data_IF_274070038920
#
_entry.id   IF_274070038920
#
_cell.length_a   1.000
_cell.length_b   1.000
_cell.length_c   1.000
_cell.angle_alpha   90.00
_cell.angle_beta   90.00
_cell.angle_gamma   90.00
#
_symmetry.space_group_name_H-M   'P 1'
#
loop_
_entity.id
_entity.type
_entity.pdbx_description
1 polymer ?
#
# COMPACT_ATOMS: atom_id res chain seq x y z
N UNK A 1 -4.12 -3.34 -14.79
CA UNK A 1 -3.84 -4.38 -13.30
C UNK A 1 -3.03 -3.61 -12.31
N UNK A 2 -4.00 -3.58 -11.37
CA UNK A 2 -3.61 -3.15 -9.79
C UNK A 2 -2.43 -3.99 -9.45
N UNK A 3 -0.74 -4.06 -9.38
CA UNK A 3 -0.04 -4.80 -9.12
C UNK A 3 0.28 -4.79 -7.95
N UNK A 4 -0.04 -5.96 -6.93
CA UNK A 4 0.05 -6.23 -5.61
C UNK A 4 1.41 -5.93 -5.35
N UNK A 5 2.01 -4.64 -4.77
CA UNK A 5 3.90 -4.59 -4.30
C UNK A 5 4.32 -5.54 -3.86
N UNK A 6 3.70 -6.24 -3.11
CA UNK A 6 3.54 -7.46 -2.46
C UNK A 6 3.82 -9.00 -2.53
N UNK A 7 5.04 -9.62 -3.01
CA UNK A 7 5.48 -10.65 -3.85
C UNK A 7 4.70 -11.65 -2.78
N UNK A 8 3.88 -12.56 -3.52
CA UNK A 8 3.60 -13.93 -2.90
C UNK A 8 4.66 -15.23 -2.52
N UNK A 9 4.41 -15.65 -1.43
CA UNK A 9 5.77 -16.79 -1.20
C UNK A 9 4.93 -17.29 -0.29
N UNK A 10 6.04 -18.69 0.17
CA UNK A 10 5.87 -19.37 1.51
C UNK A 10 5.46 -19.09 2.17
N UNK A 11 4.66 -19.17 3.13
CA UNK A 11 4.42 -18.85 4.93
C UNK A 11 5.62 -19.12 5.58
N UNK A 12 6.25 -18.12 6.10
CA UNK A 12 7.68 -18.30 7.22
C UNK A 12 6.72 -18.04 8.55
N UNK A 13 6.82 -19.03 9.72
CA UNK A 13 6.65 -18.98 11.04
C UNK A 13 7.63 -17.40 11.16
N UNK A 14 7.00 -16.80 11.79
CA UNK A 14 7.55 -15.60 12.82
C UNK A 14 7.21 -15.24 14.19
N UNK A 15 8.33 -15.29 14.94
CA UNK A 15 8.25 -14.82 16.34
C UNK A 15 7.28 -13.33 16.78
N UNK A 16 6.46 -13.17 17.09
CA UNK A 16 6.36 -11.30 17.08
C UNK A 16 5.85 -11.43 18.76
N UNK A 17 5.87 -10.62 19.46
CA UNK A 17 5.22 -10.10 20.69
C UNK A 17 3.71 -9.05 20.20
N UNK A 18 2.71 -9.80 20.87
CA UNK A 18 1.13 -8.96 20.88
C UNK A 18 0.77 -8.82 22.93
N UNK A 19 0.06 -7.67 22.56
CA UNK A 19 -0.99 -7.78 23.92
C UNK A 19 -1.74 -8.40 23.89
N UNK A 20 -1.59 -9.63 25.20
CA UNK A 20 -1.77 -10.82 26.08
C UNK A 20 -3.79 -10.64 25.70
N UNK A 21 -4.15 -9.26 25.62
CA UNK A 21 -5.25 -9.04 25.81
C UNK A 21 -6.22 -9.33 24.42
N UNK A 22 -5.06 -8.32 23.48
CA UNK A 22 -5.70 -8.58 21.83
C UNK A 22 -5.72 -9.96 21.39
N UNK A 23 -4.55 -11.10 21.81
CA UNK A 23 -4.77 -12.24 21.49
C UNK A 23 -5.75 -12.99 22.20
N UNK A 24 -6.29 -12.79 23.60
CA UNK A 24 -7.59 -13.18 24.24
C UNK A 24 -8.64 -12.96 23.24
N UNK A 25 -8.70 -11.76 23.15
CA UNK A 25 -10.00 -11.31 22.41
C UNK A 25 -10.37 -11.93 21.07
N UNK A 26 -9.08 -11.57 20.36
CA UNK A 26 -9.32 -12.27 18.87
C UNK A 26 -9.06 -14.33 19.11
N UNK A 27 -9.00 -14.76 20.18
CA UNK A 27 -8.69 -16.27 20.20
C UNK A 27 -10.67 -16.26 20.51
N UNK A 28 -11.31 -15.76 21.41
CA UNK A 28 -12.26 -15.76 21.77
C UNK A 28 -13.27 -15.86 20.76
N UNK A 29 -13.39 -14.96 20.06
CA UNK A 29 -14.19 -15.06 18.67
C UNK A 29 -14.16 -15.98 17.50
N UNK A 30 -12.25 -16.88 17.67
CA UNK A 30 -12.40 -17.84 16.91
C UNK A 30 -11.47 -17.12 15.37
N UNK A 31 -11.07 -16.07 15.62
CA UNK A 31 -10.31 -15.23 14.93
C UNK A 31 -8.81 -16.24 14.35
N UNK A 32 -8.29 -16.13 12.60
CA UNK A 32 -6.73 -16.79 12.40
C UNK A 32 -6.23 -15.49 12.84
N UNK A 33 -5.53 -15.62 14.21
CA UNK A 33 -4.29 -14.44 13.98
C UNK A 33 -3.50 -14.13 13.37
N UNK A 34 -2.95 -15.73 12.44
CA UNK A 34 -1.97 -15.45 11.64
C UNK A 34 -2.73 -14.91 10.37
N UNK A 35 -3.70 -14.80 9.92
CA UNK A 35 -4.35 -14.47 8.84
C UNK A 35 -4.36 -12.79 8.75
N UNK A 36 -5.11 -12.66 10.57
CA UNK A 36 -5.19 -11.18 10.59
C UNK A 36 -4.16 -10.49 10.68
N UNK A 37 -2.93 -10.69 11.19
CA UNK A 37 -1.81 -10.12 11.34
C UNK A 37 -1.34 -9.64 10.28
N UNK A 38 -1.04 -10.97 9.04
CA UNK A 38 -0.94 -10.61 7.47
C UNK A 38 -1.34 -10.13 6.64
N UNK A 39 -2.66 -10.03 6.79
CA UNK A 39 -3.57 -8.75 5.93
C UNK A 39 -3.50 -7.27 6.73
N UNK A 40 -2.96 -7.05 8.19
CA UNK A 40 -2.31 -6.09 8.77
C UNK A 40 -1.54 -5.26 8.21
N UNK A 41 -0.76 -6.28 8.11
CA UNK A 41 1.14 -6.29 7.48
C UNK A 41 0.80 -5.68 6.48
N UNK A 42 0.24 -6.27 5.40
CA UNK A 42 0.55 -6.03 4.06
C UNK A 42 -0.20 -4.83 4.07
N UNK A 43 -1.44 -4.35 4.51
CA UNK A 43 -1.82 -3.03 4.16
C UNK A 43 -0.79 -1.82 5.10
N UNK A 44 -0.25 -2.35 6.27
CA UNK A 44 0.54 -1.01 5.80
C UNK A 44 1.58 -0.88 5.21
N UNK A 45 2.46 -2.50 5.25
CA UNK A 45 3.78 -2.23 4.31
C UNK A 45 3.37 -1.52 2.91
N UNK A 46 2.04 -1.84 2.29
CA UNK A 46 1.31 -1.02 1.02
C UNK A 46 1.57 0.67 1.61
N UNK A 47 0.71 1.03 2.42
CA UNK A 47 0.94 2.70 2.81
C UNK A 47 1.66 3.31 2.94
N UNK A 48 2.76 2.41 3.43
CA UNK A 48 4.71 3.11 3.70
C UNK A 48 5.15 2.86 2.59
N UNK A 49 4.79 2.19 1.54
CA UNK A 49 5.38 2.08 0.23
C UNK A 49 4.91 3.16 -0.49
N UNK A 50 3.72 3.65 -0.71
CA UNK A 50 3.02 4.57 -1.10
C UNK A 50 3.21 6.03 -0.54
N UNK A 51 3.66 5.80 0.63
CA UNK A 51 3.84 7.22 1.07
C UNK A 51 5.19 7.37 0.68
N UNK A 52 6.27 6.48 0.74
CA UNK A 52 7.56 7.11 0.57
C UNK A 52 8.02 7.17 -0.90
N UNK A 53 6.89 6.70 -1.79
CA UNK A 53 6.89 6.88 -3.42
C UNK A 53 6.43 8.41 -3.68
N UNK A 54 5.38 8.68 -3.06
CA UNK A 54 5.12 10.16 -3.14
C UNK A 54 5.99 11.30 -2.63
N UNK A 55 6.37 10.87 -1.49
CA UNK A 55 7.56 11.73 -1.26
C UNK A 55 8.97 12.04 -2.18
N UNK A 56 10.01 10.35 -2.33
CA UNK A 56 10.70 10.38 -3.56
C UNK A 56 10.70 11.45 -4.67
N UNK A 57 8.90 10.92 -4.85
CA UNK A 57 8.07 11.74 -6.81
C UNK A 57 8.13 13.24 -6.45
N UNK A 58 8.06 13.53 -5.51
CA UNK A 58 7.13 14.81 -5.34
C UNK A 58 7.51 15.80 -6.04
N UNK A 59 9.29 16.10 -6.77
CA UNK A 59 9.81 17.06 -7.30
C UNK A 59 9.72 16.77 -8.64
N UNK A 60 9.85 15.09 -9.32
CA UNK A 60 9.05 14.99 -10.26
C UNK A 60 7.48 15.15 -10.62
N UNK A 61 6.74 15.01 -9.78
CA UNK A 61 5.27 15.35 -10.09
C UNK A 61 4.95 16.93 -10.08
N UNK A 62 5.61 17.12 -9.23
CA UNK A 62 5.18 18.84 -9.39
C UNK A 62 6.05 19.56 -10.69
N UNK A 63 7.09 18.70 -10.82
CA UNK A 63 7.56 19.18 -12.69
C UNK A 63 6.65 18.94 -13.81
N UNK A 64 6.16 17.55 -13.54
CA UNK A 64 5.87 17.46 -14.44
C UNK A 64 4.36 18.36 -14.60
N UNK A 65 3.41 18.25 -13.36
CA UNK A 65 2.22 19.72 -13.27
C UNK A 65 2.37 20.51 -13.69
N UNK A 66 3.65 21.09 -13.59
CA UNK A 66 4.25 22.49 -14.36
C UNK A 66 4.13 22.34 -15.75
N UNK A 67 4.72 21.31 -16.64
CA UNK A 67 4.90 21.11 -17.43
C UNK A 67 3.49 20.72 -18.54
N UNK A 68 2.49 20.27 -17.47
CA UNK A 68 1.07 20.03 -17.96
C UNK A 68 0.47 21.66 -18.20
N UNK A 69 0.79 22.19 -16.69
CA UNK A 69 -0.25 23.92 -17.06
C UNK A 69 0.61 24.75 -17.98
N UNK A 70 1.68 24.70 -18.13
CA UNK A 70 2.67 25.66 -19.73
C UNK A 70 1.79 24.97 -21.15
N UNK A 71 2.23 23.32 -21.16
CA UNK A 71 1.54 22.62 -22.40
C UNK A 71 0.77 22.28 -23.08
N UNK A 72 -0.45 22.46 -21.84
CA UNK A 72 -1.52 21.73 -21.75
C UNK A 72 -1.51 20.34 -21.56
N UNK A 73 -2.44 19.25 -21.73
CA UNK A 73 -2.44 18.13 -21.38
C UNK A 73 -1.97 17.44 -23.50
N UNK A 74 -0.89 16.59 -22.53
CA UNK A 74 -0.78 15.96 -24.09
C UNK A 74 -2.14 14.94 -24.31
N UNK A 75 -2.08 14.70 -25.92
CA UNK A 75 -3.25 14.16 -26.53
C UNK A 75 -4.99 14.58 -26.28
N UNK A 76 -5.18 15.45 -25.15
CA UNK A 76 -6.02 16.34 -24.80
C UNK A 76 -7.25 16.38 -26.63
N UNK A 77 -6.41 16.82 -27.65
CA UNK A 77 -6.98 16.34 -28.54
C UNK A 77 -7.62 15.70 -29.19
N UNK A 78 -6.81 14.43 -28.81
CA UNK A 78 -8.16 13.50 -29.59
C UNK A 78 -8.46 12.32 -28.11
N UNK A 79 -8.99 13.40 -27.39
CA UNK A 79 -9.60 12.38 -26.20
C UNK A 79 -11.43 12.41 -26.74
N UNK A 80 -11.80 10.74 -27.12
CA UNK A 80 -12.79 11.25 -26.93
C UNK A 80 -13.76 10.91 -25.93
N UNK A 81 -14.64 11.88 -25.62
CA UNK A 81 -15.21 11.52 -23.91
C UNK A 81 -14.83 11.97 -23.16
#
# INVERSE_FOLDING_TARGET
MKHDPIASGKRKAVNLSLDTGVVAAGREVGLNLSQVCEAAIRAAAKAERDRRWAEENREWAEAHNRWVEENGLPLERYRLF
#
